data_IF_692109020849
#
_entry.id   IF_692109020849
#
_cell.length_a   1.000
_cell.length_b   1.000
_cell.length_c   1.000
_cell.angle_alpha   90.00
_cell.angle_beta   90.00
_cell.angle_gamma   90.00
#
_symmetry.space_group_name_H-M   'P 1'
#
loop_
_entity.id
_entity.type
_entity.pdbx_description
1 polymer ?
#
# COMPACT_ATOMS: atom_id res chain seq x y z
N UNK A 1 68.26 -26.96 23.76
CA UNK A 1 68.38 -27.11 22.46
C UNK A 1 67.55 -26.59 21.58
N UNK A 2 67.06 -25.73 20.90
CA UNK A 2 67.48 -25.34 19.54
C UNK A 2 66.08 -25.67 18.57
N UNK A 3 65.60 -25.00 18.36
CA UNK A 3 65.44 -23.84 17.55
C UNK A 3 63.93 -23.49 16.82
N UNK A 4 63.95 -22.50 16.38
CA UNK A 4 63.37 -21.85 14.97
C UNK A 4 62.43 -22.16 14.11
N UNK A 5 61.17 -20.66 14.58
CA UNK A 5 61.07 -20.55 12.73
C UNK A 5 60.30 -20.78 11.67
N UNK A 6 58.78 -20.11 11.93
CA UNK A 6 59.00 -19.87 10.59
C UNK A 6 57.34 -18.44 10.38
N UNK A 7 57.21 -17.51 10.67
CA UNK A 7 56.43 -16.65 10.51
C UNK A 7 56.32 -16.02 9.16
N UNK A 8 55.51 -16.76 8.23
CA UNK A 8 55.68 -15.98 6.32
C UNK A 8 54.28 -14.83 6.72
N UNK A 9 54.98 -13.79 5.60
CA UNK A 9 53.63 -13.12 5.92
C UNK A 9 53.24 -13.07 4.67
N UNK A 10 51.65 -12.79 5.66
CA UNK A 10 50.75 -12.42 4.33
C UNK A 10 50.41 -10.71 4.42
N UNK A 11 51.12 -10.46 3.16
CA UNK A 11 50.77 -9.28 2.94
C UNK A 11 49.58 -9.07 2.61
N UNK A 12 48.62 -8.72 3.12
CA UNK A 12 47.39 -7.98 2.68
C UNK A 12 47.13 -6.93 2.64
N UNK A 13 46.82 -6.60 0.87
CA UNK A 13 46.89 -5.43 -0.15
C UNK A 13 46.02 -4.54 0.74
N UNK A 14 46.48 -3.25 0.66
CA UNK A 14 45.77 -2.14 1.43
C UNK A 14 44.77 -2.01 0.26
N UNK A 15 43.66 -1.95 0.85
CA UNK A 15 42.49 -0.84 -0.07
C UNK A 15 42.09 0.42 0.07
N UNK A 16 42.92 1.04 -0.81
CA UNK A 16 42.33 2.17 -1.28
C UNK A 16 41.15 3.00 -0.33
N UNK A 17 41.47 3.48 0.52
CA UNK A 17 40.72 4.16 1.09
C UNK A 17 40.47 5.63 0.45
N UNK A 18 39.08 5.05 -0.91
CA UNK A 18 38.50 6.53 -1.63
C UNK A 18 38.39 7.93 -0.97
N UNK A 19 39.28 8.72 -0.72
CA UNK A 19 39.06 10.28 -0.08
C UNK A 19 38.13 11.00 -1.12
N UNK A 20 37.21 11.14 -0.37
CA UNK A 20 36.00 12.18 -1.05
C UNK A 20 36.61 13.06 -1.74
N UNK A 21 35.79 13.20 -3.34
CA UNK A 21 36.56 14.23 -3.96
C UNK A 21 36.78 16.07 -3.48
N UNK A 22 37.77 16.91 -3.02
CA UNK A 22 38.06 18.12 -2.22
C UNK A 22 36.54 19.16 -2.54
N UNK A 23 36.44 19.31 -3.53
CA UNK A 23 35.38 19.96 -3.90
C UNK A 23 34.02 19.70 -3.22
N UNK A 24 33.58 18.66 -2.78
CA UNK A 24 32.49 17.67 -2.12
C UNK A 24 33.05 18.08 -0.72
N UNK A 25 34.31 18.30 -0.21
CA UNK A 25 34.31 18.93 1.39
C UNK A 25 33.94 20.24 1.65
N UNK A 26 34.28 21.26 0.18
CA UNK A 26 34.36 22.57 0.19
C UNK A 26 32.67 22.71 -0.03
N UNK A 27 32.06 22.30 -0.57
CA UNK A 27 30.69 22.43 -0.75
C UNK A 27 29.77 22.23 0.51
N UNK A 28 30.24 20.88 1.22
CA UNK A 28 29.87 20.84 2.48
C UNK A 28 30.17 21.37 3.72
N UNK A 29 31.07 21.93 3.91
CA UNK A 29 31.77 22.71 4.59
C UNK A 29 31.28 24.45 4.72
N UNK A 30 30.74 24.74 3.63
CA UNK A 30 30.08 26.08 3.02
C UNK A 30 28.49 25.82 3.12
N UNK A 31 27.85 24.97 2.66
CA UNK A 31 26.61 24.41 3.59
C UNK A 31 26.35 24.16 4.56
N UNK A 32 27.10 23.26 5.56
CA UNK A 32 27.19 23.54 6.95
C UNK A 32 27.16 24.71 7.40
N UNK A 33 27.95 25.84 6.72
CA UNK A 33 28.14 27.21 7.40
C UNK A 33 26.78 28.21 6.87
N UNK A 34 26.21 27.71 6.07
CA UNK A 34 24.77 28.71 5.52
C UNK A 34 23.63 27.84 6.61
N UNK A 35 23.33 26.68 6.66
CA UNK A 35 22.45 26.10 7.42
C UNK A 35 22.33 26.94 9.02
N UNK A 36 23.68 26.49 9.41
CA UNK A 36 23.71 27.01 10.92
C UNK A 36 24.22 28.51 11.43
N UNK A 37 24.27 29.32 10.60
CA UNK A 37 23.70 30.96 10.13
C UNK A 37 25.29 31.50 10.29
N UNK A 38 25.99 30.93 10.30
CA UNK A 38 27.99 31.39 10.48
C UNK A 38 27.42 32.23 9.07
N UNK A 39 27.23 32.17 7.61
CA UNK A 39 26.84 32.64 6.90
C UNK A 39 25.10 33.01 6.37
N UNK A 40 24.63 34.27 7.06
CA UNK A 40 23.35 34.68 6.72
C UNK A 40 23.33 35.33 5.72
N UNK A 41 21.85 35.16 5.43
CA UNK A 41 20.83 35.46 4.14
C UNK A 41 21.38 37.09 3.47
N UNK A 42 22.18 36.63 2.74
CA UNK A 42 22.43 38.01 1.75
C UNK A 42 23.88 38.33 2.00
N UNK A 43 24.77 37.71 2.79
CA UNK A 43 25.73 37.56 3.51
C UNK A 43 26.58 37.24 1.98
N UNK A 44 28.05 37.74 2.05
CA UNK A 44 29.13 37.30 1.01
C UNK A 44 29.62 36.08 1.61
N UNK A 45 30.13 34.86 0.41
CA UNK A 45 30.41 33.89 1.17
C UNK A 45 32.21 34.21 0.68
N UNK A 46 33.27 33.00 0.61
CA UNK A 46 34.55 32.83 0.34
C UNK A 46 34.63 33.30 -0.98
N UNK A 47 35.26 34.10 -1.24
CA UNK A 47 35.81 33.74 -3.10
C UNK A 47 36.59 32.65 -3.45
N UNK A 48 36.70 32.06 -4.75
CA UNK A 48 36.86 30.92 -5.53
C UNK A 48 38.59 30.79 -5.23
N UNK A 49 39.41 32.10 -4.82
CA UNK A 49 40.77 32.34 -4.60
C UNK A 49 40.43 32.21 -2.83
N UNK A 50 40.19 32.76 -2.28
CA UNK A 50 40.22 32.59 -0.59
C UNK A 50 39.70 31.31 -0.60
N UNK A 51 38.57 30.45 -1.02
CA UNK A 51 38.71 28.79 -0.83
C UNK A 51 39.53 27.90 -1.59
N UNK A 52 40.21 28.41 -2.28
CA UNK A 52 40.90 28.04 -3.25
C UNK A 52 42.67 27.59 -1.99
N UNK A 53 42.80 28.99 -1.09
CA UNK A 53 44.24 29.49 -0.23
C UNK A 53 43.61 28.22 0.80
N UNK A 54 42.56 28.17 1.49
CA UNK A 54 42.01 27.61 2.70
C UNK A 54 42.22 26.38 2.68
N UNK A 55 42.05 25.32 1.57
CA UNK A 55 41.73 24.34 1.03
C UNK A 55 43.11 23.53 0.68
N UNK A 56 43.70 24.36 0.10
CA UNK A 56 44.70 24.07 -0.66
C UNK A 56 44.72 23.56 -1.94
N UNK A 57 43.82 24.02 -2.58
CA UNK A 57 42.97 23.55 -3.73
C UNK A 57 43.25 24.31 -4.90
N UNK A 58 42.93 23.61 -6.19
CA UNK A 58 43.14 24.66 -7.59
C UNK A 58 41.86 24.96 -7.44
N UNK A 59 41.84 26.54 -8.31
CA UNK A 59 40.13 27.48 -8.44
C UNK A 59 39.10 26.88 -9.24
N UNK A 60 39.62 25.52 -9.78
CA UNK A 60 38.59 24.64 -10.21
C UNK A 60 37.84 24.01 -9.47
N UNK A 61 38.53 23.65 -8.66
CA UNK A 61 37.99 22.85 -7.09
C UNK A 61 37.15 23.74 -6.43
N UNK A 62 37.54 24.60 -6.16
CA UNK A 62 36.50 25.73 -5.14
C UNK A 62 35.48 25.83 -6.40
N UNK A 63 35.77 26.33 -7.31
CA UNK A 63 34.66 26.81 -8.47
C UNK A 63 33.77 25.91 -8.38
N UNK A 64 33.87 24.85 -8.75
CA UNK A 64 33.23 23.63 -8.95
C UNK A 64 32.13 23.44 -7.60
N UNK A 65 32.27 23.72 -6.45
CA UNK A 65 31.83 23.85 -5.26
C UNK A 65 30.94 24.76 -5.35
N UNK A 66 31.34 26.22 -5.57
CA UNK A 66 30.34 26.82 -5.52
C UNK A 66 29.49 27.00 -6.68
N UNK A 67 29.52 26.56 -7.54
CA UNK A 67 28.57 26.44 -8.96
C UNK A 67 27.30 25.27 -8.17
N UNK A 68 27.95 23.96 -7.99
CA UNK A 68 27.23 23.22 -7.31
C UNK A 68 26.46 23.81 -6.13
N UNK A 69 26.99 24.93 -4.77
CA UNK A 69 25.69 25.52 -4.28
C UNK A 69 24.80 26.51 -4.86
N UNK A 70 25.24 27.14 -6.05
CA UNK A 70 24.41 27.98 -6.94
C UNK A 70 23.19 27.43 -8.02
N UNK A 71 23.67 25.88 -8.42
CA UNK A 71 22.53 25.23 -8.87
C UNK A 71 21.53 24.51 -7.99
N UNK A 72 21.52 24.59 -6.42
CA UNK A 72 21.00 23.83 -5.54
C UNK A 72 20.67 25.36 -4.87
N UNK A 73 20.17 26.66 -5.59
CA UNK A 73 19.60 28.03 -5.21
C UNK A 73 20.09 28.39 -3.70
N UNK A 74 21.14 27.76 -3.30
CA UNK A 74 22.12 28.19 -2.16
C UNK A 74 22.50 29.70 -2.08
N UNK A 75 23.31 30.33 -3.57
CA UNK A 75 23.85 31.28 -3.21
C UNK A 75 23.61 31.63 -4.52
N UNK A 76 23.62 33.32 -4.85
CA UNK A 76 23.34 33.82 -6.11
C UNK A 76 24.78 34.21 -6.50
N UNK A 77 25.39 33.75 -7.64
CA UNK A 77 26.85 34.13 -8.16
C UNK A 77 26.07 35.74 -8.77
N UNK A 78 26.93 36.60 -8.34
CA UNK A 78 26.76 37.81 -9.17
C UNK A 78 28.17 38.15 -9.45
N UNK A 79 28.58 38.51 -10.85
CA UNK A 79 29.99 38.12 -12.03
C UNK A 79 30.51 39.49 -11.55
N UNK A 80 31.59 39.24 -11.18
CA UNK A 80 33.10 40.33 -10.73
C UNK A 80 32.45 40.96 -9.07
N UNK A 81 31.08 40.69 -9.00
CA UNK A 81 30.82 40.98 -7.04
C UNK A 81 31.21 40.01 -6.12
N UNK A 82 30.84 38.60 -6.47
CA UNK A 82 31.24 37.36 -5.54
C UNK A 82 29.89 36.18 -5.54
N UNK A 83 30.22 35.59 -4.54
CA UNK A 83 28.87 34.49 -4.43
C UNK A 83 28.12 34.92 -2.93
N UNK A 84 27.34 35.22 -3.23
CA UNK A 84 25.90 35.66 -1.83
C UNK A 84 25.16 34.33 -1.58
N UNK A 85 24.39 34.35 -0.11
CA UNK A 85 23.50 33.32 0.41
C UNK A 85 22.50 33.83 0.03
N UNK A 86 21.64 32.78 -0.62
CA UNK A 86 20.35 32.98 -1.47
C UNK A 86 19.37 32.66 -0.50
N UNK A 87 19.77 31.65 0.33
CA UNK A 87 19.49 30.76 0.92
C UNK A 87 18.24 31.43 2.05
N UNK A 88 16.73 31.17 2.41
CA UNK A 88 15.88 31.93 2.67
C UNK A 88 15.47 30.95 4.12
N UNK A 89 16.54 29.89 4.75
CA UNK A 89 15.94 28.52 5.37
C UNK A 89 14.75 27.40 5.12
N UNK A 90 14.27 27.84 4.24
CA UNK A 90 13.40 27.09 3.68
C UNK A 90 13.79 25.87 2.83
N UNK A 91 14.91 25.73 2.70
CA UNK A 91 14.83 24.06 1.58
C UNK A 91 16.10 23.26 1.69
N UNK A 92 16.79 22.28 2.30
CA UNK A 92 17.75 21.96 2.48
C UNK A 92 18.24 20.52 1.67
N UNK A 93 18.76 20.56 0.69
CA UNK A 93 19.24 19.17 -0.12
C UNK A 93 20.39 18.59 0.86
N UNK A 94 20.17 17.23 0.74
CA UNK A 94 21.85 16.72 1.25
C UNK A 94 22.03 15.63 0.43
N UNK A 95 23.67 15.47 0.14
CA UNK A 95 23.86 14.83 -1.05
C UNK A 95 24.50 13.24 0.27
N UNK A 96 24.00 12.72 -0.04
CA UNK A 96 25.05 11.14 0.49
C UNK A 96 25.01 10.42 -0.49
N UNK A 97 26.69 9.90 -0.93
CA UNK A 97 27.18 8.86 -1.79
C UNK A 97 26.91 9.49 -2.81
N UNK A 98 26.51 11.07 -3.32
CA UNK A 98 26.76 11.30 -4.63
C UNK A 98 25.09 11.48 -5.12
N UNK A 99 24.05 11.03 -4.83
CA UNK A 99 22.69 10.90 -4.97
C UNK A 99 22.01 12.23 -4.07
N UNK A 100 21.48 12.92 -5.27
CA UNK A 100 20.60 14.49 -4.60
C UNK A 100 19.61 13.64 -3.68
N UNK A 101 19.43 13.86 -2.50
CA UNK A 101 18.20 14.01 -1.61
C UNK A 101 17.60 14.29 -1.40
N UNK A 102 16.68 15.12 -2.19
CA UNK A 102 15.49 16.29 -1.87
C UNK A 102 14.85 15.48 -0.82
N UNK A 103 14.96 16.78 0.24
CA UNK A 103 14.75 16.55 1.00
C UNK A 103 13.37 17.62 1.60
N UNK A 104 12.13 17.18 1.38
CA UNK A 104 10.53 17.62 1.73
C UNK A 104 10.97 18.92 2.28
N UNK A 105 10.28 20.22 2.36
CA UNK A 105 10.60 21.40 2.97
C UNK A 105 9.79 20.92 4.34
N UNK A 106 10.87 21.60 5.47
CA UNK A 106 10.31 21.30 6.39
C UNK A 106 8.99 21.69 7.10
N UNK A 107 8.07 20.92 7.43
CA UNK A 107 6.31 20.53 7.44
C UNK A 107 5.54 20.18 6.66
N UNK A 108 6.19 19.65 5.48
CA UNK A 108 4.95 19.02 4.79
C UNK A 108 5.16 17.35 5.05
N UNK A 109 4.30 16.51 5.42
CA UNK A 109 4.76 15.43 6.31
C UNK A 109 3.68 14.64 5.37
N UNK A 110 4.03 13.91 4.24
CA UNK A 110 3.19 13.03 3.14
C UNK A 110 3.26 11.44 3.99
N UNK A 111 2.09 10.90 3.27
CA UNK A 111 1.81 9.53 3.50
C UNK A 111 1.68 8.86 2.46
N UNK A 112 2.27 8.02 1.84
CA UNK A 112 1.92 7.37 0.75
C UNK A 112 1.09 5.93 1.20
N UNK A 113 0.04 6.15 -0.31
CA UNK A 113 -0.68 5.26 -0.33
C UNK A 113 -1.04 4.54 -1.50
N UNK A 114 -1.17 2.96 -1.41
CA UNK A 114 -1.11 2.18 -2.16
C UNK A 114 -2.28 0.94 -2.35
N UNK A 115 -3.08 1.11 -3.41
CA UNK A 115 -4.58 0.23 -3.09
C UNK A 115 -4.37 -0.06 -4.33
N UNK A 116 -5.21 -1.54 -4.32
CA UNK A 116 -5.83 -2.55 -5.85
C UNK A 116 -6.01 -1.31 -6.54
N UNK A 117 -7.33 -0.81 -6.50
CA UNK A 117 -8.09 -0.18 -6.76
C UNK A 117 -9.50 0.51 -5.94
N UNK A 118 -10.27 1.72 -6.25
CA UNK A 118 -11.35 1.81 -5.52
C UNK A 118 -12.62 2.35 -6.34
N UNK A 119 -13.58 1.69 -5.95
CA UNK A 119 -14.88 1.70 -6.69
C UNK A 119 -16.78 2.15 -5.35
N UNK A 120 -17.54 2.30 -5.64
CA UNK A 120 -18.89 2.49 -5.38
C UNK A 120 -18.61 1.50 -3.94
N UNK A 121 -18.63 0.39 -4.74
CA UNK A 121 -18.54 -0.76 -3.98
C UNK A 121 -17.61 -1.00 -2.84
N UNK A 122 -16.38 -0.73 -2.82
CA UNK A 122 -15.23 -1.13 -1.98
C UNK A 122 -14.26 0.07 -2.37
N UNK A 123 -13.15 0.56 -1.32
CA UNK A 123 -12.49 1.05 -1.47
C UNK A 123 -12.64 2.76 -1.34
N UNK A 124 -13.88 3.50 -1.76
CA UNK A 124 -14.10 5.02 -2.27
C UNK A 124 -14.22 5.12 -0.53
N UNK A 125 -14.64 4.78 0.37
CA UNK A 125 -14.72 5.18 1.68
C UNK A 125 -13.36 4.72 2.98
N UNK A 126 -12.55 4.11 2.19
CA UNK A 126 -11.61 3.42 2.58
C UNK A 126 -10.57 5.09 2.36
N UNK A 127 -10.30 5.10 1.43
CA UNK A 127 -9.86 6.62 0.71
C UNK A 127 -10.12 7.65 1.33
N UNK A 128 -11.67 7.80 1.60
CA UNK A 128 -12.01 8.86 2.27
C UNK A 128 -11.68 8.81 3.79
N UNK A 129 -11.70 7.78 4.37
CA UNK A 129 -11.19 7.50 6.51
C UNK A 129 -9.72 7.87 6.08
N UNK A 130 -8.60 7.54 5.36
CA UNK A 130 -7.26 7.52 5.04
C UNK A 130 -7.01 9.31 4.46
N UNK A 131 -7.88 9.73 3.80
CA UNK A 131 -7.95 11.30 3.76
C UNK A 131 -8.27 12.00 4.89
N UNK A 132 -9.00 11.98 5.12
CA UNK A 132 -9.51 12.65 6.84
C UNK A 132 -8.65 12.80 7.94
N UNK A 133 -8.29 11.44 8.38
CA UNK A 133 -6.84 11.07 9.51
C UNK A 133 -6.09 11.74 8.88
N UNK A 134 -5.22 11.58 7.65
CA UNK A 134 -3.78 12.00 7.50
C UNK A 134 -4.38 13.88 7.36
N UNK A 135 -5.54 14.15 7.28
CA UNK A 135 -6.07 15.86 7.27
C UNK A 135 -5.68 16.07 8.85
N UNK A 136 -6.52 15.55 9.87
CA UNK A 136 -6.63 15.84 11.49
C UNK A 136 -5.33 15.81 11.92
N UNK A 137 -4.45 14.69 11.36
CA UNK A 137 -2.79 14.47 11.94
C UNK A 137 -2.07 15.31 11.41
N UNK A 138 -1.91 16.70 10.41
CA UNK A 138 -1.46 17.52 9.80
C UNK A 138 -0.35 16.59 8.30
N UNK A 139 -0.77 15.83 8.12
CA UNK A 139 0.16 14.83 6.77
C UNK A 139 -1.28 15.16 5.86
N UNK A 140 -0.18 14.94 4.57
CA UNK A 140 -0.74 14.65 3.41
C UNK A 140 -0.62 13.23 2.51
N UNK A 141 -1.45 13.13 1.89
CA UNK A 141 -1.65 11.91 0.88
C UNK A 141 -1.03 11.43 -0.41
N UNK A 142 -1.04 10.79 -0.71
CA UNK A 142 0.09 10.37 -2.39
C UNK A 142 -0.81 8.86 -2.64
N UNK A 143 -1.63 8.82 -3.18
CA UNK A 143 -2.47 7.84 -3.76
C UNK A 143 -1.83 7.48 -5.23
N UNK A 144 -1.52 6.00 -5.05
CA UNK A 144 -1.30 5.11 -5.97
C UNK A 144 -1.85 3.51 -6.33
N UNK A 145 -2.17 3.34 -7.14
CA UNK A 145 -3.67 2.51 -7.67
C UNK A 145 -2.53 0.93 -8.44
N UNK A 146 -2.64 -0.07 -7.82
CA UNK A 146 -1.76 -1.38 -8.72
C UNK A 146 -2.73 -1.72 -9.24
N UNK A 147 -3.42 -1.99 -9.85
CA UNK A 147 -4.46 -2.60 -10.86
C UNK A 147 -4.36 -4.02 -10.22
N UNK A 148 -3.99 -4.78 -9.14
CA UNK A 148 -3.79 -6.23 -9.15
C UNK A 148 -2.32 -6.43 -9.80
N UNK A 149 -1.17 -5.36 -10.45
CA UNK A 149 -0.35 -5.88 -10.68
C UNK A 149 0.85 -5.42 -9.53
N UNK A 150 1.38 -6.42 -9.77
CA UNK A 150 2.96 -7.00 -8.82
C UNK A 150 4.38 -5.92 -8.93
N UNK A 151 4.45 -6.06 -10.02
CA UNK A 151 5.33 -4.75 -10.80
C UNK A 151 4.97 -3.45 -10.85
N UNK A 152 3.65 -2.87 -10.46
CA UNK A 152 3.17 -1.72 -10.76
C UNK A 152 3.42 -1.52 -8.74
N UNK A 153 2.47 -2.46 -8.19
CA UNK A 153 2.81 -2.46 -6.56
C UNK A 153 4.57 -2.24 -6.33
N UNK A 154 5.58 -2.80 -6.88
CA UNK A 154 6.57 -2.68 -6.66
C UNK A 154 7.49 -1.67 -7.08
N UNK A 155 7.57 -0.38 -8.20
CA UNK A 155 7.23 1.13 -8.42
C UNK A 155 6.67 1.74 -7.88
N UNK A 156 5.23 1.64 -7.41
CA UNK A 156 4.88 2.23 -6.69
C UNK A 156 5.93 2.56 -5.03
N UNK A 157 5.81 1.44 -4.84
CA UNK A 157 6.79 1.71 -3.34
C UNK A 157 8.50 2.32 -3.28
N UNK A 158 8.58 2.11 -4.60
CA UNK A 158 9.67 2.58 -4.94
C UNK A 158 10.10 4.07 -5.31
N UNK A 159 8.82 4.58 -5.94
CA UNK A 159 8.42 5.86 -6.04
C UNK A 159 8.18 6.68 -4.56
N UNK A 160 7.63 6.15 -4.06
CA UNK A 160 6.79 7.03 -2.73
C UNK A 160 7.86 6.95 -2.20
N UNK A 161 8.87 6.17 -1.78
CA UNK A 161 10.20 6.20 -1.05
C UNK A 161 10.99 7.12 -1.59
N UNK A 162 11.46 7.14 -2.75
CA UNK A 162 12.42 8.04 -3.70
C UNK A 162 11.41 9.48 -3.53
N UNK A 163 10.08 9.43 -3.56
CA UNK A 163 9.94 11.03 -2.79
C UNK A 163 9.98 11.04 -1.49
N UNK A 164 10.01 10.44 -0.67
CA UNK A 164 10.27 10.97 0.83
C UNK A 164 9.35 10.65 1.62
N UNK A 165 7.89 9.95 1.19
CA UNK A 165 7.23 9.75 2.23
C UNK A 165 7.73 8.99 3.44
N UNK A 166 6.40 9.61 4.66
CA UNK A 166 7.05 8.87 6.35
C UNK A 166 6.87 7.38 6.33
N UNK A 167 5.68 6.96 5.60
CA UNK A 167 5.71 5.72 5.47
C UNK A 167 4.67 5.52 4.80
N UNK A 168 3.70 4.33 4.43
CA UNK A 168 3.19 3.71 3.65
C UNK A 168 2.05 2.89 4.17
N UNK A 169 0.41 3.21 3.90
CA UNK A 169 -0.83 2.15 3.89
C UNK A 169 -1.12 1.71 2.55
N UNK A 170 -0.51 0.18 2.75
CA UNK A 170 -0.81 -0.71 1.77
C UNK A 170 -2.18 -1.65 1.63
N UNK A 171 -3.08 -1.81 0.51
CA UNK A 171 -3.52 -2.83 0.00
C UNK A 171 -2.54 -3.54 -0.38
N UNK A 172 -1.96 -5.15 0.07
CA UNK A 172 -1.08 -5.40 -1.07
C UNK A 172 -2.07 -6.35 -1.96
N UNK A 173 -0.72 -6.21 -3.18
CA UNK A 173 -1.45 -7.36 -4.49
C UNK A 173 -1.00 -8.66 -3.84
N UNK A 174 -2.24 -9.42 -3.81
CA UNK A 174 -2.06 -11.11 -3.36
C UNK A 174 -1.55 -11.77 -4.83
N UNK A 175 -0.78 -13.10 -4.41
CA UNK A 175 -0.79 -13.85 -5.40
C UNK A 175 -0.17 -15.20 -4.93
N UNK A 176 0.56 -15.96 -5.78
CA UNK A 176 0.78 -17.39 -4.99
C UNK A 176 1.93 -17.26 -4.20
N UNK A 177 3.03 -16.23 -4.44
CA UNK A 177 4.12 -15.25 -4.15
C UNK A 177 4.01 -14.07 -3.37
N UNK A 178 4.77 -13.68 -2.22
CA UNK A 178 4.68 -11.95 -1.70
C UNK A 178 5.66 -11.34 -2.73
N UNK A 179 4.99 -9.87 -2.63
CA UNK A 179 5.92 -9.15 -3.64
C UNK A 179 7.60 -9.12 -2.96
N UNK A 180 8.33 -9.15 -3.15
CA UNK A 180 9.63 -8.86 -2.58
C UNK A 180 9.71 -6.98 -2.10
N UNK A 181 9.50 -6.51 -2.75
CA UNK A 181 9.23 -5.20 -2.73
C UNK A 181 8.60 -5.28 -1.02
N UNK A 182 7.48 -5.30 -0.89
CA UNK A 182 6.63 -5.64 0.59
C UNK A 182 7.33 -6.24 1.56
N UNK A 183 8.03 -7.28 1.22
CA UNK A 183 9.37 -8.09 2.06
C UNK A 183 10.38 -7.11 3.01
N UNK A 184 10.50 -6.68 1.77
CA UNK A 184 11.94 -5.67 1.94
C UNK A 184 11.55 -4.35 2.63
N UNK A 185 10.04 -4.10 2.88
CA UNK A 185 9.60 -3.00 3.62
C UNK A 185 9.76 -3.27 5.04
N UNK A 186 9.44 -4.86 5.05
CA UNK A 186 9.36 -5.58 6.79
C UNK A 186 10.48 -5.65 7.49
N UNK A 187 11.84 -6.23 6.26
CA UNK A 187 12.98 -6.63 6.86
C UNK A 187 13.97 -5.24 7.67
N UNK A 188 13.41 -4.05 6.59
CA UNK A 188 14.47 -2.75 6.30
C UNK A 188 13.30 -1.77 7.62
N UNK A 189 12.29 -2.76 8.96
CA UNK A 189 11.52 -2.22 9.36
C UNK A 189 11.14 -0.45 8.94
N UNK A 190 10.94 -0.51 7.37
CA UNK A 190 10.34 0.90 7.22
C UNK A 190 8.61 0.83 7.40
N UNK A 191 8.21 1.81 8.29
CA UNK A 191 6.97 2.28 8.87
C UNK A 191 6.14 1.75 7.73
N UNK A 192 5.24 0.79 7.56
CA UNK A 192 4.06 0.35 6.84
C UNK A 192 3.21 -0.62 7.84
N UNK A 193 1.80 -0.07 7.47
CA UNK A 193 0.43 -0.41 7.74
C UNK A 193 -0.54 -1.43 6.70
N UNK A 194 -0.87 -2.77 6.38
CA UNK A 194 -1.61 -3.48 5.25
C UNK A 194 -3.19 -2.56 6.46
N UNK A 195 -3.68 -2.73 4.63
CA UNK A 195 -5.49 -2.65 5.32
C UNK A 195 -5.92 -3.60 4.31
N UNK A 196 -7.45 -4.30 4.51
CA UNK A 196 -7.75 -5.01 4.11
C UNK A 196 -7.47 -6.30 4.12
N UNK A 197 -6.12 -6.77 3.43
CA UNK A 197 -5.69 -8.10 2.71
C UNK A 197 -4.44 -7.65 3.87
N UNK A 198 -4.23 -9.47 4.90
CA UNK A 198 -3.06 -9.55 5.33
C UNK A 198 -2.32 -10.58 4.59
N UNK A 199 -0.63 -9.99 5.20
CA UNK A 199 0.62 -11.19 4.57
C UNK A 199 0.67 -12.00 5.66
N UNK A 200 0.04 -13.38 5.83
CA UNK A 200 0.60 -14.38 6.59
C UNK A 200 1.86 -14.58 6.67
N UNK A 201 2.42 -14.96 8.05
CA UNK A 201 3.65 -14.75 8.55
C UNK A 201 4.60 -13.42 7.88
N UNK A 202 4.21 -12.17 7.64
CA UNK A 202 5.02 -11.33 7.79
C UNK A 202 4.45 -10.52 8.80
N UNK A 203 5.60 -9.94 9.38
CA UNK A 203 4.77 -8.72 10.90
C UNK A 203 4.69 -7.03 10.68
N UNK A 204 3.78 -7.44 9.68
CA UNK A 204 3.57 -6.22 9.03
C UNK A 204 2.08 -6.10 9.61
N UNK A 205 1.62 -4.69 10.54
CA UNK A 205 0.41 -4.53 11.08
C UNK A 205 -0.91 -4.39 10.06
N UNK A 206 -2.12 -5.30 10.00
CA UNK A 206 -2.92 -5.01 9.22
C UNK A 206 -4.07 -4.77 9.90
N UNK A 207 -5.25 -4.09 9.66
CA UNK A 207 -6.12 -3.39 9.56
C UNK A 207 -7.09 -3.96 8.59
N UNK A 208 -8.22 -4.50 9.39
CA UNK A 208 -9.40 -5.01 8.15
C UNK A 208 -10.35 -4.95 8.60
N UNK A 209 -11.71 -6.12 8.13
CA UNK A 209 -12.66 -6.77 8.34
C UNK A 209 -12.32 -8.33 8.85
N UNK A 210 -13.13 -8.84 9.96
CA UNK A 210 -12.96 -9.90 10.52
C UNK A 210 -13.90 -11.06 9.69
N UNK A 211 -13.48 -11.28 8.11
CA UNK A 211 -14.28 -12.07 7.15
C UNK A 211 -14.60 -13.01 7.58
N UNK A 212 -13.64 -13.88 8.26
CA UNK A 212 -14.43 -15.46 8.26
C UNK A 212 -15.37 -15.46 9.27
N UNK A 213 -15.64 -14.41 10.87
CA UNK A 213 -16.88 -14.23 11.26
C UNK A 213 -18.01 -13.77 10.62
N UNK A 214 -17.76 -12.89 9.72
CA UNK A 214 -18.82 -11.77 9.34
C UNK A 214 -19.67 -13.20 7.78
N UNK A 215 -18.61 -13.82 7.54
CA UNK A 215 -19.11 -14.82 6.33
C UNK A 215 -20.03 -16.35 7.59
N UNK A 216 -19.17 -16.11 8.20
CA UNK A 216 -20.55 -17.11 9.13
C UNK A 216 -21.70 -16.50 9.85
N UNK A 217 -21.65 -15.50 10.53
CA UNK A 217 -22.94 -14.44 10.36
C UNK A 217 -23.67 -14.66 9.07
N UNK A 218 -23.51 -14.80 7.59
CA UNK A 218 -24.15 -14.54 6.45
C UNK A 218 -24.79 -16.04 6.61
N UNK A 219 -24.13 -17.34 6.29
CA UNK A 219 -24.48 -18.12 6.53
C UNK A 219 -25.17 -18.84 7.39
N UNK A 220 -25.39 -18.28 8.59
CA UNK A 220 -26.47 -18.70 10.05
C UNK A 220 -27.59 -17.84 9.26
N UNK A 221 -27.85 -16.85 8.88
CA UNK A 221 -29.09 -16.19 8.21
C UNK A 221 -29.51 -17.34 7.40
N UNK A 222 -28.91 -17.59 6.19
CA UNK A 222 -29.43 -18.80 5.48
C UNK A 222 -29.66 -19.95 5.54
N UNK A 223 -29.34 -20.79 6.51
CA UNK A 223 -29.00 -22.03 7.08
C UNK A 223 -30.98 -21.53 8.15
N UNK A 224 -30.68 -21.03 8.55
CA UNK A 224 -32.04 -20.40 9.65
C UNK A 224 -33.54 -19.99 8.80
N UNK A 225 -33.48 -19.69 7.23
CA UNK A 225 -34.13 -19.52 6.23
C UNK A 225 -34.31 -20.74 5.62
N UNK A 226 -33.80 -21.53 6.08
CA UNK A 226 -34.02 -22.84 5.82
C UNK A 226 -32.97 -23.23 4.38
N UNK A 227 -32.18 -22.92 4.27
CA UNK A 227 -31.25 -22.85 2.96
C UNK A 227 -30.16 -24.17 3.57
N UNK A 228 -30.07 -25.18 2.22
CA UNK A 228 -29.01 -26.11 2.73
C UNK A 228 -27.42 -26.03 1.90
N UNK A 229 -28.48 -25.67 0.40
CA UNK A 229 -27.23 -25.99 -0.63
C UNK A 229 -27.09 -24.61 -1.45
N UNK A 230 -26.19 -24.04 -0.47
CA UNK A 230 -25.84 -22.55 -0.79
C UNK A 230 -24.54 -22.45 -1.46
N UNK A 231 -24.43 -21.92 -2.77
CA UNK A 231 -23.14 -21.66 -3.61
C UNK A 231 -22.40 -20.56 -2.93
N UNK A 232 -21.46 -21.12 -3.12
CA UNK A 232 -20.18 -19.78 -2.69
C UNK A 232 -19.25 -19.45 -4.12
N UNK A 233 -19.67 -17.95 -4.49
CA UNK A 233 -19.28 -17.14 -5.55
C UNK A 233 -18.06 -16.64 -5.77
N UNK A 234 -16.83 -16.99 -6.27
CA UNK A 234 -15.52 -15.92 -6.07
C UNK A 234 -14.99 -15.81 -7.11
N UNK A 235 -13.89 -15.17 -7.24
CA UNK A 235 -12.65 -14.93 -8.06
C UNK A 235 -11.46 -16.00 -7.41
N UNK A 236 -10.45 -16.60 -8.20
CA UNK A 236 -9.98 -17.25 -7.09
C UNK A 236 -9.04 -16.91 -6.10
N UNK A 237 -9.76 -17.67 -5.09
CA UNK A 237 -9.70 -17.19 -3.82
C UNK A 237 -7.98 -17.53 -2.75
N UNK A 238 -6.59 -18.34 -3.72
CA UNK A 238 -5.84 -18.47 -3.37
C UNK A 238 -4.71 -17.66 -3.66
N UNK A 239 -5.44 -16.18 -4.09
CA UNK A 239 -4.93 -14.96 -4.25
C UNK A 239 -5.30 -13.97 -3.20
N UNK A 240 -6.05 -14.19 -2.90
CA UNK A 240 -6.48 -13.35 -1.73
C UNK A 240 -6.99 -13.52 -0.11
N UNK A 241 -6.27 -13.12 0.61
CA UNK A 241 -6.54 -13.46 2.08
C UNK A 241 -7.86 -13.31 2.82
N UNK A 242 -8.67 -12.46 1.98
CA UNK A 242 -9.60 -11.91 2.55
C UNK A 242 -11.00 -12.63 2.11
N UNK A 243 -10.95 -13.53 0.60
CA UNK A 243 -11.57 -14.14 0.65
C UNK A 243 -11.34 -15.65 0.62
N UNK A 244 -9.80 -16.23 1.02
CA UNK A 244 -9.96 -16.99 1.55
C UNK A 244 -10.41 -17.57 3.53
N UNK A 245 -10.39 -16.32 4.11
CA UNK A 245 -10.93 -16.31 5.33
C UNK A 245 -12.34 -16.41 4.91
N UNK A 246 -13.47 -16.12 4.36
CA UNK A 246 -14.33 -15.98 3.46
C UNK A 246 -15.29 -18.08 3.39
N UNK A 247 -14.01 -17.98 2.88
CA UNK A 247 -14.21 -19.35 2.27
C UNK A 247 -14.04 -20.48 3.43
N UNK A 248 -13.00 -20.14 3.87
CA UNK A 248 -12.77 -21.08 5.24
C UNK A 248 -14.22 -20.90 6.71
N UNK A 249 -15.05 -19.56 6.58
CA UNK A 249 -16.41 -19.29 7.23
C UNK A 249 -17.21 -20.26 6.51
N UNK A 250 -16.95 -20.54 5.58
CA UNK A 250 -18.21 -21.03 4.59
C UNK A 250 -18.45 -22.25 4.52
N UNK A 251 -16.89 -22.96 4.31
CA UNK A 251 -16.84 -24.53 5.27
C UNK A 251 -16.74 -24.59 6.62
N UNK A 252 -16.68 -24.22 7.69
CA UNK A 252 -17.04 -24.26 8.86
C UNK A 252 -18.28 -23.92 9.24
N UNK A 253 -18.74 -22.95 8.85
CA UNK A 253 -20.91 -23.13 9.18
C UNK A 253 -21.38 -24.32 8.68
N UNK A 254 -20.72 -25.36 7.33
CA UNK A 254 -21.43 -25.91 7.16
C UNK A 254 -21.58 -27.49 8.16
N UNK A 255 -19.88 -27.25 8.95
CA UNK A 255 -19.73 -28.14 9.63
C UNK A 255 -20.53 -28.04 11.45
N UNK A 256 -20.18 -26.83 11.50
CA UNK A 256 -21.10 -26.70 12.52
C UNK A 256 -23.00 -26.52 12.56
N UNK A 257 -23.30 -26.81 11.31
CA UNK A 257 -24.93 -27.33 11.39
C UNK A 257 -24.78 -28.49 10.85
N UNK A 258 -23.75 -29.32 11.14
CA UNK A 258 -23.26 -30.23 10.78
C UNK A 258 -24.39 -31.05 9.08
N UNK A 259 -24.02 -30.13 8.14
CA UNK A 259 -24.11 -30.92 6.80
C UNK A 259 -22.57 -30.21 6.33
N UNK A 260 -22.95 -31.23 5.20
CA UNK A 260 -21.11 -31.41 4.36
C UNK A 260 -21.74 -30.60 3.19
N UNK A 261 -20.71 -29.95 2.83
CA UNK A 261 -19.95 -29.14 1.80
C UNK A 261 -19.66 -30.16 0.80
N UNK A 262 -19.57 -29.97 -0.98
CA UNK A 262 -18.93 -30.39 -1.78
C UNK A 262 -18.45 -29.58 -2.83
N UNK A 263 -17.61 -29.68 -3.72
CA UNK A 263 -16.98 -29.05 -4.64
C UNK A 263 -18.44 -28.59 -5.63
N UNK A 264 -19.30 -29.24 -5.76
CA UNK A 264 -20.41 -28.95 -6.74
C UNK A 264 -20.95 -27.56 -5.93
N UNK A 265 -20.53 -27.10 -4.61
CA UNK A 265 -21.42 -25.71 -3.96
C UNK A 265 -20.49 -25.18 -3.73
N UNK A 266 -19.14 -24.52 -5.28
CA UNK A 266 -19.12 -23.72 -5.08
C UNK A 266 -18.72 -23.05 -6.58
N UNK A 267 -18.34 -22.02 -6.86
CA UNK A 267 -17.60 -21.41 -8.08
C UNK A 267 -16.28 -20.82 -7.69
N UNK A 268 -15.14 -21.10 -7.71
CA UNK A 268 -14.04 -20.08 -7.28
C UNK A 268 -12.79 -19.68 -8.08
N UNK A 269 -13.54 -19.54 -9.47
CA UNK A 269 -12.33 -19.11 -10.68
C UNK A 269 -13.24 -17.57 -11.81
N UNK A 270 -14.36 -17.27 -10.84
CA UNK A 270 -14.97 -16.30 -11.59
C UNK A 270 -13.87 -14.97 -12.15
N UNK A 271 -12.94 -15.11 -13.59
CA UNK A 271 -11.98 -14.19 -14.03
C UNK A 271 -12.11 -12.59 -14.00
N UNK A 272 -13.60 -12.37 -14.64
CA UNK A 272 -14.02 -11.09 -14.74
C UNK A 272 -13.79 -10.21 -13.65
N UNK A 273 -14.02 -10.69 -12.27
CA UNK A 273 -13.89 -9.82 -10.90
C UNK A 273 -12.63 -9.34 -10.60
N UNK A 274 -11.45 -10.16 -11.29
CA UNK A 274 -10.24 -9.84 -10.90
C UNK A 274 -9.54 -8.35 -11.10
N UNK A 275 -9.03 -7.67 -10.23
CA UNK A 275 -8.69 -6.32 -11.20
C UNK A 275 -7.78 -6.09 -12.02
N UNK A 276 -8.05 -5.09 -12.98
CA UNK A 276 -7.54 -5.15 -14.43
C UNK A 276 -7.56 -4.00 -14.91
N UNK A 277 -6.42 -3.47 -15.39
CA UNK A 277 -6.93 -2.26 -16.03
C UNK A 277 -7.52 -2.06 -17.64
N UNK A 278 -7.38 -3.07 -18.16
CA UNK A 278 -8.75 -3.61 -19.13
C UNK A 278 -9.56 -4.49 -18.80
N UNK A 279 -10.80 -4.09 -18.58
CA UNK A 279 -11.93 -5.25 -18.10
C UNK A 279 -12.55 -6.10 -19.79
N UNK A 280 -12.00 -6.90 -19.59
CA UNK A 280 -12.41 -7.71 -21.51
C UNK A 280 -13.54 -8.32 -21.22
N UNK A 281 -14.66 -7.63 -22.31
CA UNK A 281 -16.02 -7.79 -22.17
C UNK A 281 -16.13 -9.38 -22.21
N UNK A 282 -15.60 -10.00 -22.77
CA UNK A 282 -15.47 -11.23 -23.17
C UNK A 282 -15.41 -12.80 -22.20
N UNK A 283 -14.45 -12.16 -21.75
CA UNK A 283 -14.37 -12.65 -20.11
C UNK A 283 -15.46 -12.46 -19.14
N UNK A 284 -16.11 -11.16 -19.24
CA UNK A 284 -17.93 -11.17 -18.51
C UNK A 284 -18.45 -11.67 -18.94
N UNK A 285 -18.43 -11.99 -20.21
CA UNK A 285 -19.87 -12.52 -21.13
C UNK A 285 -19.52 -14.02 -20.66
N UNK A 286 -18.27 -14.93 -20.87
CA UNK A 286 -17.67 -16.41 -20.12
C UNK A 286 -18.69 -16.83 -18.79
N UNK A 287 -17.98 -15.53 -18.02
CA UNK A 287 -18.57 -15.97 -16.76
C UNK A 287 -20.19 -16.11 -15.87
N UNK A 288 -20.59 -14.66 -16.85
CA UNK A 288 -22.10 -14.94 -16.88
C UNK A 288 -22.72 -16.41 -17.42
N UNK A 289 -22.55 -16.69 -18.90
CA UNK A 289 -22.86 -17.85 -19.22
C UNK A 289 -22.41 -19.29 -17.85
N UNK A 290 -21.45 -19.16 -17.29
CA UNK A 290 -20.52 -20.33 -16.68
C UNK A 290 -21.78 -20.24 -15.27
N UNK A 291 -21.84 -19.02 -14.95
CA UNK A 291 -22.93 -18.85 -13.65
C UNK A 291 -24.43 -19.40 -14.43
N UNK A 292 -24.82 -18.91 -14.74
CA UNK A 292 -26.01 -19.14 -15.45
C UNK A 292 -26.34 -20.88 -16.09
N UNK A 293 -25.34 -21.55 -16.55
CA UNK A 293 -25.62 -22.67 -16.82
C UNK A 293 -25.13 -23.60 -15.40
N UNK A 294 -24.66 -22.97 -14.70
CA UNK A 294 -24.15 -23.90 -13.38
C UNK A 294 -25.70 -23.42 -12.82
N UNK A 295 -26.45 -22.53 -12.53
CA UNK A 295 -27.61 -22.44 -11.68
C UNK A 295 -29.12 -23.06 -12.43
N UNK A 296 -29.17 -23.54 -13.29
CA UNK A 296 -29.70 -24.22 -14.58
C UNK A 296 -29.82 -25.97 -14.22
N UNK A 297 -28.41 -26.27 -13.68
CA UNK A 297 -28.03 -27.65 -14.27
C UNK A 297 -28.24 -28.21 -12.07
N UNK A 298 -28.34 -27.16 -11.29
CA UNK A 298 -28.68 -27.10 -10.13
C UNK A 298 -29.70 -26.65 -9.59
N UNK A 299 -30.67 -27.20 -9.56
CA UNK A 299 -31.98 -26.36 -8.97
C UNK A 299 -32.15 -26.48 -7.44
N UNK A 300 -31.61 -28.11 -7.16
CA UNK A 300 -31.24 -28.22 -5.89
C UNK A 300 -30.64 -26.90 -5.16
N UNK A 301 -29.71 -25.97 -5.66
CA UNK A 301 -29.10 -24.53 -5.08
C UNK A 301 -30.03 -23.51 -4.83
N UNK A 302 -30.23 -23.07 -3.76
CA UNK A 302 -31.41 -22.52 -3.07
C UNK A 302 -31.00 -20.98 -2.67
N UNK A 303 -29.64 -20.93 -2.54
CA UNK A 303 -29.05 -19.35 -2.48
C UNK A 303 -27.91 -19.33 -2.78
N UNK A 304 -27.04 -18.04 -2.35
CA UNK A 304 -25.76 -18.12 -3.57
C UNK A 304 -25.22 -16.82 -2.36
N UNK A 305 -23.91 -17.06 -1.81
CA UNK A 305 -23.09 -16.47 -1.05
C UNK A 305 -21.65 -15.72 -2.42
N UNK A 306 -22.13 -14.60 -2.20
CA UNK A 306 -21.18 -13.77 -3.39
C UNK A 306 -20.12 -13.23 -2.55
N UNK A 307 -19.04 -13.21 -2.88
CA UNK A 307 -17.65 -12.40 -2.08
C UNK A 307 -17.81 -11.22 -2.25
N UNK A 308 -18.57 -10.64 -3.28
CA UNK A 308 -18.31 -9.47 -3.37
C UNK A 308 -19.35 -8.28 -4.03
N UNK A 309 -19.59 -7.10 -3.80
CA UNK A 309 -20.93 -6.26 -4.24
C UNK A 309 -21.06 -6.65 -6.40
N UNK A 310 -20.10 -6.40 -7.20
CA UNK A 310 -20.07 -7.08 -8.16
C UNK A 310 -20.26 -8.34 -8.93
N UNK A 311 -19.60 -9.71 -7.78
CA UNK A 311 -20.13 -11.08 -7.98
C UNK A 311 -21.70 -11.32 -7.78
N UNK A 312 -22.50 -10.23 -6.66
CA UNK A 312 -23.76 -10.38 -6.28
C UNK A 312 -24.09 -9.90 -7.35
N UNK A 313 -24.02 -8.60 -7.73
CA UNK A 313 -24.54 -7.98 -8.84
C UNK A 313 -25.41 -8.69 -10.69
N UNK A 314 -23.89 -9.62 -10.77
CA UNK A 314 -24.01 -10.29 -12.08
C UNK A 314 -24.78 -11.41 -11.86
N UNK A 315 -24.80 -12.16 -10.67
CA UNK A 315 -25.70 -13.13 -10.18
C UNK A 315 -26.96 -13.18 -10.20
N UNK A 316 -27.03 -11.74 -9.45
CA UNK A 316 -28.72 -10.99 -9.61
C UNK A 316 -29.37 -10.65 -10.94
N UNK A 317 -28.20 -10.27 -11.57
CA UNK A 317 -29.31 -10.18 -13.24
C UNK A 317 -29.30 -11.47 -13.71
N UNK A 318 -28.44 -12.68 -13.39
CA UNK A 318 -29.02 -14.07 -14.17
C UNK A 318 -30.05 -14.82 -13.51
N UNK A 319 -30.70 -14.55 -12.02
CA UNK A 319 -31.36 -14.78 -11.59
C UNK A 319 -32.26 -14.04 -11.98
N UNK A 320 -32.60 -13.21 -11.98
CA UNK A 320 -33.92 -12.00 -12.70
C UNK A 320 -33.86 -12.65 -14.13
N UNK A 321 -33.19 -12.71 -14.63
CA UNK A 321 -33.15 -13.21 -16.29
C UNK A 321 -34.16 -14.50 -16.45
N UNK A 322 -33.99 -15.44 -15.42
CA UNK A 322 -33.96 -16.39 -15.13
C UNK A 322 -36.11 -16.90 -14.80
N UNK A 323 -35.94 -15.29 -14.07
CA UNK A 323 -37.30 -15.53 -13.08
C UNK A 323 -37.28 -16.17 -11.86
N UNK A 324 -35.76 -16.99 -11.50
CA UNK A 324 -35.63 -17.37 -10.20
C UNK A 324 -35.04 -16.25 -9.19
N UNK A 325 -35.11 -14.93 -9.05
CA UNK A 325 -34.88 -13.85 -8.16
C UNK A 325 -35.87 -14.00 -7.03
N UNK A 326 -36.82 -14.41 -6.88
CA UNK A 326 -38.39 -14.42 -6.10
C UNK A 326 -37.63 -16.05 -5.04
N UNK A 327 -37.31 -17.23 -5.76
CA UNK A 327 -37.32 -18.43 -5.17
C UNK A 327 -35.73 -18.84 -4.54
N UNK A 328 -34.22 -17.75 -4.92
CA UNK A 328 -33.20 -18.03 -4.64
C UNK A 328 -32.58 -16.98 -4.28
N UNK A 329 -31.99 -17.64 -2.77
CA UNK A 329 -31.28 -16.10 -1.76
C UNK A 329 -29.94 -15.75 -2.11
N UNK A 330 -29.49 -14.37 -2.42
CA UNK A 330 -28.17 -14.14 -2.65
C UNK A 330 -28.03 -13.26 -0.75
N UNK A 331 -26.89 -13.13 -0.68
CA UNK A 331 -26.32 -12.76 0.19
C UNK A 331 -24.88 -12.38 -0.21
N UNK A 332 -24.34 -11.14 0.14
CA UNK A 332 -22.96 -11.15 -0.29
C UNK A 332 -22.26 -9.68 0.88
N UNK A 333 -21.33 -9.25 0.11
CA UNK A 333 -20.06 -8.40 0.80
C UNK A 333 -20.44 -7.11 -0.33
N UNK A 334 -19.96 -5.93 0.78
CA UNK A 334 -19.23 -5.00 0.36
C UNK A 334 -20.58 -4.15 -0.77
N UNK A 335 -21.59 -3.98 0.39
CA UNK A 335 -23.08 -3.23 0.04
C UNK A 335 -23.03 -1.83 -0.49
N UNK A 336 -23.50 -1.36 -1.44
CA UNK A 336 -24.02 -0.06 -1.96
C UNK A 336 -24.63 0.82 -0.72
N UNK A 337 -24.12 2.10 -0.53
CA UNK A 337 -25.51 2.97 0.49
C UNK A 337 -26.66 2.74 -0.24
N UNK A 338 -27.65 2.28 0.37
CA UNK A 338 -28.90 2.61 -0.67
C UNK A 338 -30.22 3.86 -0.69
N UNK A 339 -29.00 4.84 -0.24
CA UNK A 339 -29.74 6.39 -0.76
C UNK A 339 -29.44 6.22 -2.15
N UNK A 340 -28.59 5.75 -2.79
CA UNK A 340 -28.40 5.97 -4.51
C UNK A 340 -28.41 4.78 -5.03
N UNK A 341 -29.14 3.64 -5.00
CA UNK A 341 -29.01 2.62 -5.70
C UNK A 341 -30.88 2.11 -5.74
N UNK A 342 -31.87 2.10 -7.16
CA UNK A 342 -32.80 1.42 -7.10
C UNK A 342 -32.51 -0.35 -6.81
N UNK A 343 -31.55 -0.74 -6.56
CA UNK A 343 -31.06 -1.83 -6.57
C UNK A 343 -32.38 -3.08 -5.41
N UNK A 344 -32.67 -3.88 -5.47
CA UNK A 344 -33.60 -4.47 -3.91
C UNK A 344 -32.50 -4.77 -3.50
N UNK A 345 -32.89 -3.83 -1.58
CA UNK A 345 -31.85 -4.47 -0.88
C UNK A 345 -31.77 -6.12 -0.02
N UNK A 346 -30.62 -6.68 -0.55
CA UNK A 346 -30.48 -8.04 -0.46
C UNK A 346 -29.59 -8.00 0.85
N UNK A 347 -29.66 -9.06 1.90
CA UNK A 347 -28.47 -9.30 2.53
C UNK A 347 -27.28 -8.89 2.47
N UNK A 348 -26.57 -8.16 3.19
CA UNK A 348 -25.05 -8.11 2.74
C UNK A 348 -24.09 -8.10 4.34
N UNK A 349 -22.86 -7.71 3.93
CA UNK A 349 -21.50 -7.53 5.07
C UNK A 349 -21.38 -5.87 4.56
N UNK A 350 -21.47 -4.93 5.30
CA UNK A 350 -20.96 -3.77 5.44
C UNK A 350 -19.72 -3.76 5.78
N UNK A 351 -19.01 -2.95 5.09
CA UNK A 351 -17.28 -3.36 6.33
C UNK A 351 -17.23 -1.90 6.66
N UNK A 352 -16.57 -1.59 7.57
CA UNK A 352 -16.49 -0.27 8.27
C UNK A 352 -15.30 0.82 7.45
N UNK A 353 -15.28 0.60 6.21
CA UNK A 353 -14.28 1.27 5.67
C UNK A 353 -13.53 2.44 5.80
N UNK A 354 -14.12 3.32 6.00
CA UNK A 354 -13.78 4.52 6.63
C UNK A 354 -13.15 4.93 7.99
N UNK A 355 -13.70 3.74 9.06
CA UNK A 355 -12.71 3.28 9.81
C UNK A 355 -11.60 2.42 9.91
N UNK A 356 -11.28 1.48 9.33
CA UNK A 356 -10.21 1.21 8.76
C UNK A 356 -9.58 1.78 8.20
N UNK A 357 -9.47 2.68 7.26
CA UNK A 357 -8.50 3.90 6.92
C UNK A 357 -8.04 4.73 7.80
N UNK A 358 -8.83 5.11 8.79
CA UNK A 358 -8.54 6.49 9.79
C UNK A 358 -7.75 5.37 10.93
N UNK A 359 -8.09 4.31 11.31
CA UNK A 359 -7.37 3.15 11.95
C UNK A 359 -5.80 2.91 11.49
N UNK A 360 -5.98 2.78 10.25
CA UNK A 360 -4.36 2.57 9.59
C UNK A 360 -3.56 3.59 9.90
N UNK A 361 -3.83 4.92 9.48
CA UNK A 361 -2.95 6.22 9.23
C UNK A 361 -2.59 5.99 10.87
N UNK A 362 -3.51 6.48 11.91
CA UNK A 362 -3.27 6.11 13.41
C UNK A 362 -2.03 4.98 13.67
N UNK A 363 -2.25 3.69 13.12
CA UNK A 363 -1.04 3.06 13.76
C UNK A 363 -0.06 3.45 12.80
N UNK A 364 0.14 4.08 11.59
CA UNK A 364 1.03 3.86 10.62
C UNK A 364 1.79 5.59 11.03
N UNK A 365 1.41 6.43 11.56
CA UNK A 365 2.11 7.72 12.30
C UNK A 365 2.90 6.96 14.04
N UNK A 366 1.87 6.23 14.45
CA UNK A 366 2.89 5.17 15.58
C UNK A 366 3.86 4.71 15.47
N UNK A 367 3.92 4.10 14.62
CA UNK A 367 4.98 3.44 14.01
C UNK A 367 6.39 4.13 13.37
N UNK A 368 5.38 5.62 12.58
CA UNK A 368 6.45 6.58 12.61
C UNK A 368 7.52 6.90 13.62
N UNK A 369 6.70 7.22 14.77
CA UNK A 369 6.93 7.76 16.29
C UNK A 369 7.97 6.62 16.86
N UNK A 370 7.90 5.33 16.31
CA UNK A 370 8.67 4.12 16.71
C UNK A 370 7.85 3.61 18.35
N UNK A 371 6.44 3.89 17.75
CA UNK A 371 5.55 3.03 18.66
C UNK A 371 4.93 1.70 18.69
N UNK A 372 4.73 0.81 19.11
CA UNK A 372 4.50 -0.63 18.73
C UNK A 372 2.74 -0.26 18.90
N UNK A 373 2.03 -1.43 17.56
CA UNK A 373 0.89 -1.27 17.05
C UNK A 373 0.37 -2.95 17.58
N UNK A 374 -0.50 -3.19 17.53
CA UNK A 374 -1.17 -4.66 17.37
C UNK A 374 -0.59 -5.04 15.81
N UNK A 375 -0.36 -6.24 15.73
CA UNK A 375 -0.12 -7.15 13.92
C UNK A 375 -1.76 -7.04 13.35
N UNK A 376 -2.47 -7.31 14.19
CA UNK A 376 -4.10 -7.64 13.84
C UNK A 376 -5.12 -6.67 14.47
N UNK A 377 -5.83 -6.25 13.30
CA UNK A 377 -6.90 -4.84 14.23
C UNK A 377 -8.13 -5.48 13.28
N UNK A 378 -9.04 -5.92 14.37
CA UNK A 378 -10.69 -6.00 13.33
C UNK A 378 -11.52 -4.23 13.72
N UNK A 379 -11.99 -3.96 12.43
CA UNK A 379 -12.78 -3.25 12.75
C UNK A 379 -14.08 -3.74 12.54
N UNK A 380 -15.51 -3.58 13.08
CA UNK A 380 -16.83 -3.79 12.96
C UNK A 380 -17.37 -3.59 12.08
N UNK A 381 -18.18 -4.47 11.53
CA UNK A 381 -19.26 -4.74 10.45
C UNK A 381 -20.25 -4.20 10.59
N UNK A 382 -21.16 -4.22 9.84
CA UNK A 382 -22.73 -4.22 9.99
C UNK A 382 -23.22 -5.44 9.06
N UNK A 383 -24.23 -5.92 9.50
CA UNK A 383 -25.36 -6.99 8.52
C UNK A 383 -26.36 -6.26 8.30
N UNK A 384 -26.28 -5.74 7.17
CA UNK A 384 -27.68 -5.01 6.29
C UNK A 384 -28.60 -6.01 5.91
N UNK A 385 -29.77 -5.93 6.42
CA UNK A 385 -31.11 -7.01 6.22
C UNK A 385 -31.71 -6.41 4.92
N UNK A 386 -31.67 -7.70 3.65
CA UNK A 386 -32.36 -7.59 3.03
C UNK A 386 -34.19 -7.23 3.22
N UNK A 387 -34.66 -6.96 2.50
CA UNK A 387 -36.37 -6.57 2.44
C UNK A 387 -36.92 -8.08 1.84
#
# INVERSE_FOLDING_TARGET
MKSNHFFENVCIRGEKVKRDPLYLKIYNDLLAGIKNGTYALGSRLPSEKELSSNYDVSRITSKKALEMLAEQNMITRMPGKGSYVSYSGERVDEIVDGILIERQPEGKKVIGVIIDSFGVAFGSQLVCGIEWECREQGYYMMLRCTYGSVEEEAKAIEDLRSFGVCGIILMCVQGETYNAAVLKLSVEKYPVVLVDRELKGVPIPCVGTDNYNAVKELMNILFKNGHKNICFLSHPFLRTSTVEARFEGYKDSYLEHNLVTNEGLWITDIGSMVPQHDRKQEQEEADQHRIENYILENPQVTAFLAVDHTTAVMTYKILKKLNLDQEKELVFFDGVDEKNDASPIFTHVMQGEGEIGRTAVRYLIDRIRGREVPERTYIPYDIVRGK
#
